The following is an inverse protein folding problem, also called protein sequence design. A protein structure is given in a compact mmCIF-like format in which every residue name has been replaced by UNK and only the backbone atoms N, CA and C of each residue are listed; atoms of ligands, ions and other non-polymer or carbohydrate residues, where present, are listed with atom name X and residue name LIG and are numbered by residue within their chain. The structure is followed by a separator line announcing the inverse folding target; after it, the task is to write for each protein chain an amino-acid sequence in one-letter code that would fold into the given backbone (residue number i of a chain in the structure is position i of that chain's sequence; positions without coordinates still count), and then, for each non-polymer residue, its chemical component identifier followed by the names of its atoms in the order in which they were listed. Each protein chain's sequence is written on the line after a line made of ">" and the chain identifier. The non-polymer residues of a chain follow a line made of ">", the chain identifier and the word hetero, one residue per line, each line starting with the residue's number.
data_IF_218089421292
#
_entry.id   IF_218089421292
#
_cell.length_a   1.000
_cell.length_b   1.000
_cell.length_c   1.000
_cell.angle_alpha   90.00
_cell.angle_beta   90.00
_cell.angle_gamma   90.00
#
_symmetry.space_group_name_H-M   'P 1'
#
loop_
_entity.id
_entity.type
_entity.pdbx_description
1 polymer ?
#
# COMPACT_ATOMS: atom_id res chain seq x y z
N UNK A 1 2.15 -18.99 -16.49
CA UNK A 1 3.38 -18.99 -15.35
C UNK A 1 2.47 -18.92 -14.16
N UNK A 2 3.03 -19.79 -13.32
CA UNK A 2 3.18 -19.83 -11.46
C UNK A 2 3.76 -19.09 -11.42
N UNK A 3 3.58 -18.21 -10.20
CA UNK A 3 4.43 -17.63 -9.60
C UNK A 3 5.14 -18.20 -8.52
N UNK A 4 6.71 -17.63 -8.32
CA UNK A 4 7.49 -18.49 -7.85
C UNK A 4 7.00 -18.27 -6.43
N UNK A 5 7.51 -18.81 -5.30
CA UNK A 5 7.41 -18.36 -3.97
C UNK A 5 8.12 -17.06 -3.53
N UNK A 6 9.18 -17.11 -4.13
CA UNK A 6 10.16 -15.23 -4.01
C UNK A 6 9.15 -14.37 -4.39
N UNK A 7 8.39 -14.42 -5.55
CA UNK A 7 7.63 -13.57 -5.83
C UNK A 7 6.39 -12.64 -4.77
N UNK A 8 6.20 -13.90 -4.04
CA UNK A 8 4.69 -13.68 -3.23
C UNK A 8 5.29 -12.99 -2.14
N UNK A 9 6.69 -13.59 -1.64
CA UNK A 9 7.35 -13.04 -0.40
C UNK A 9 7.76 -11.77 -0.94
N UNK A 10 8.32 -11.18 -1.98
CA UNK A 10 8.04 -9.74 -2.17
C UNK A 10 6.88 -9.14 -2.22
N UNK A 11 6.09 -9.72 -2.82
CA UNK A 11 4.94 -8.74 -2.33
C UNK A 11 4.71 -8.50 -1.23
N UNK A 12 4.47 -9.65 -0.42
CA UNK A 12 4.16 -8.99 0.80
C UNK A 12 4.79 -8.30 1.72
N UNK A 13 6.20 -8.67 1.57
CA UNK A 13 7.10 -7.24 2.10
C UNK A 13 6.68 -5.78 1.75
N UNK A 14 6.23 -6.14 0.36
CA UNK A 14 6.25 -4.27 -0.24
C UNK A 14 4.87 -4.01 0.15
N UNK A 15 3.91 -4.67 0.46
CA UNK A 15 2.58 -4.46 1.39
C UNK A 15 3.28 -3.99 1.96
N UNK A 16 3.68 -4.19 3.69
CA UNK A 16 4.05 -4.31 4.75
C UNK A 16 4.86 -2.80 4.50
N UNK A 17 5.92 -2.63 3.73
CA UNK A 17 6.33 -1.47 4.15
C UNK A 17 5.63 -0.26 3.71
N UNK A 18 4.85 -0.70 2.29
CA UNK A 18 3.58 0.55 1.85
C UNK A 18 2.92 0.76 3.26
N UNK A 19 2.10 -0.23 4.04
CA UNK A 19 1.49 -0.37 5.57
C UNK A 19 2.30 0.55 6.29
N UNK A 20 3.43 0.67 6.60
CA UNK A 20 4.40 1.75 7.62
C UNK A 20 4.53 2.93 6.94
N UNK A 21 4.20 3.62 5.56
CA UNK A 21 4.01 4.55 4.75
C UNK A 21 2.91 5.15 5.41
N UNK A 22 1.65 4.74 5.01
CA UNK A 22 0.17 4.55 4.91
C UNK A 22 -0.06 5.20 6.78
N UNK A 23 0.76 4.35 7.64
CA UNK A 23 0.96 4.57 9.31
C UNK A 23 1.47 5.92 9.45
N UNK A 24 2.96 6.26 8.86
CA UNK A 24 3.29 8.05 9.18
C UNK A 24 2.71 8.69 8.48
N UNK A 25 1.98 8.70 7.41
CA UNK A 25 1.13 9.73 6.67
C UNK A 25 0.12 10.08 7.40
N UNK A 26 -0.53 8.74 8.02
CA UNK A 26 -1.85 9.20 8.84
C UNK A 26 -1.27 9.88 10.07
N UNK A 27 -0.55 9.52 10.63
CA UNK A 27 -0.20 10.15 12.32
C UNK A 27 0.18 12.16 11.57
N UNK A 28 0.90 12.16 11.18
CA UNK A 28 1.28 13.60 9.96
C UNK A 28 -0.08 13.72 10.01
N UNK A 29 -1.23 13.92 9.75
CA UNK A 29 -2.53 14.23 9.51
C UNK A 29 -3.14 14.30 10.59
N UNK A 30 -3.55 13.27 11.64
CA UNK A 30 -3.78 13.36 12.68
C UNK A 30 -3.25 14.17 13.90
N UNK A 31 -2.22 14.19 13.75
CA UNK A 31 -1.15 14.87 14.97
C UNK A 31 -1.43 16.42 14.25
N UNK A 32 -2.04 17.06 13.48
CA UNK A 32 -2.22 18.45 12.66
C UNK A 32 -0.74 19.05 12.40
N UNK A 33 0.13 18.50 12.09
CA UNK A 33 1.40 18.72 11.43
C UNK A 33 0.75 18.90 9.66
N UNK A 34 -0.03 19.12 9.53
CA UNK A 34 -0.60 19.48 8.15
C UNK A 34 -0.38 21.39 8.18
N UNK A 35 0.72 22.03 7.64
CA UNK A 35 0.33 23.61 7.93
C UNK A 35 -0.92 24.11 7.05
N UNK A 36 -1.52 23.37 6.33
CA UNK A 36 -2.43 23.65 5.65
C UNK A 36 -3.32 23.28 5.13
N UNK A 37 -4.74 23.41 4.58
CA UNK A 37 -5.68 22.44 3.48
C UNK A 37 -4.93 22.28 2.35
N UNK A 38 -4.03 22.73 1.67
CA UNK A 38 -3.50 22.14 0.55
C UNK A 38 -2.36 20.78 0.89
N UNK A 39 -1.74 20.97 1.53
CA UNK A 39 -1.02 20.11 2.16
C UNK A 39 -1.98 18.97 3.08
N UNK A 40 -2.65 19.33 3.78
CA UNK A 40 -3.71 18.00 4.58
C UNK A 40 -3.78 17.09 2.95
N UNK A 41 -4.61 17.92 2.07
CA UNK A 41 -5.58 17.03 0.70
C UNK A 41 -4.23 16.61 -0.16
N UNK A 42 -2.97 17.04 0.02
CA UNK A 42 -2.01 16.47 -0.59
C UNK A 42 -1.33 14.71 -0.14
N UNK A 43 -1.35 15.13 1.42
CA UNK A 43 -1.09 13.86 2.44
C UNK A 43 -2.20 12.52 2.32
N UNK A 44 -3.58 13.58 2.37
CA UNK A 44 -4.57 12.23 2.09
C UNK A 44 -4.90 11.84 0.54
N UNK A 45 -4.67 12.38 -0.18
CA UNK A 45 -4.38 11.88 -1.59
C UNK A 45 -3.12 10.75 -1.82
N UNK A 46 -1.61 11.61 -0.97
CA UNK A 46 -0.84 9.78 -1.13
C UNK A 46 -1.17 8.54 -0.25
N UNK A 47 -2.11 9.41 1.30
CA UNK A 47 -2.45 7.72 1.62
C UNK A 47 -3.61 6.98 0.61
N UNK A 48 -4.35 7.54 0.06
CA UNK A 48 -5.90 6.93 -0.63
C UNK A 48 -4.60 5.87 -1.82
N UNK A 49 -3.63 7.09 -2.54
CA UNK A 49 -2.89 5.98 -3.41
C UNK A 49 -2.15 4.94 -3.06
N UNK A 50 -1.39 4.94 -2.03
CA UNK A 50 -0.93 4.12 -1.44
C UNK A 50 -2.24 2.56 -0.81
N UNK A 51 -3.28 3.24 -0.44
CA UNK A 51 -3.88 2.39 -0.21
C UNK A 51 -4.78 1.59 -1.23
N UNK A 52 -4.56 2.00 -3.05
CA UNK A 52 -4.99 1.62 -4.22
C UNK A 52 -3.78 0.43 -4.01
N UNK A 53 -2.35 0.98 -4.03
CA UNK A 53 -1.28 0.27 -4.52
C UNK A 53 -1.35 -1.06 -3.56
N UNK A 54 -1.67 -1.23 -2.29
CA UNK A 54 -1.81 -2.33 -1.78
C UNK A 54 -3.13 -3.47 -2.19
N UNK A 55 -4.39 -2.45 -2.59
CA UNK A 55 -5.15 -3.86 -3.31
C UNK A 55 -5.00 -4.05 -4.74
N UNK A 56 -4.30 -3.25 -5.48
CA UNK A 56 -3.46 -4.09 -6.76
C UNK A 56 -2.74 -5.49 -6.50
N UNK A 57 -1.76 -4.80 -5.74
CA UNK A 57 -1.22 -6.03 -4.92
C UNK A 57 -1.66 -7.14 -4.26
N UNK A 58 -2.68 -7.27 -3.60
CA UNK A 58 -3.55 -8.18 -3.45
C UNK A 58 -3.88 -9.14 -4.37
N UNK A 59 -4.59 -8.00 -5.76
CA UNK A 59 -5.12 -8.54 -6.30
C UNK A 59 -4.15 -9.44 -7.10
N UNK A 60 -3.23 -9.26 -7.42
CA UNK A 60 -1.72 -9.73 -8.41
C UNK A 60 -1.68 -11.93 -7.37
N UNK A 61 -1.13 -11.25 -5.99
CA UNK A 61 -1.43 -12.14 -5.21
C UNK A 61 -2.15 -13.17 -5.67
N UNK A 62 -3.71 -12.83 -5.74
CA UNK A 62 -4.66 -13.50 -5.78
C UNK A 62 -5.01 -14.15 -7.33
N UNK A 63 -4.79 -13.93 -7.82
CA UNK A 63 -4.60 -14.13 -9.77
C UNK A 63 -3.47 -14.89 -9.77
N UNK A 64 -2.13 -15.20 -8.71
CA UNK A 64 -0.83 -16.07 -8.91
C UNK A 64 -1.55 -16.96 -8.36
N UNK A 65 -2.39 -16.84 -7.13
CA UNK A 65 -2.86 -18.56 -6.01
C UNK A 65 -3.78 -18.80 -7.00
N UNK A 66 -5.24 -18.41 -7.74
CA UNK A 66 -5.94 -19.19 -8.55
C UNK A 66 -5.27 -19.75 -9.72
N UNK A 67 -4.12 -19.68 -10.44
CA UNK A 67 -3.31 -20.37 -11.17
C UNK A 67 -2.73 -21.57 -10.94
N UNK A 68 -3.39 -22.23 -9.54
CA UNK A 68 -3.19 -23.92 -9.20
C UNK A 68 -3.79 -24.54 -9.74
N UNK A 69 -3.31 -25.40 -10.59
CA UNK A 69 -4.19 -26.40 -10.78
C UNK A 69 -4.48 -27.79 -9.89
#
# INVERSE_FOLDING_TARGET
>A
MTASRLDVLLLNRARDEIGELIESRTEVVINGSAEDHATYRARCGEINGLRMAIGVMEEIVRKMGDGRP
#
